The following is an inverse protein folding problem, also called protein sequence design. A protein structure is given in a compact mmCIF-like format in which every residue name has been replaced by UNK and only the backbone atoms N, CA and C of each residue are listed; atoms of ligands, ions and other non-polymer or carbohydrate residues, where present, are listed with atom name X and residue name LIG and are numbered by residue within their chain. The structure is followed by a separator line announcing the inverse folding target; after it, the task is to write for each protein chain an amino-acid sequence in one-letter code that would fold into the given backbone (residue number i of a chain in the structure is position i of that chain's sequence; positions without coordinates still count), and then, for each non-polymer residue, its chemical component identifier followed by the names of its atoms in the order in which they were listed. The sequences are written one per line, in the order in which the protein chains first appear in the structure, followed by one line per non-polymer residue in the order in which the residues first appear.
data_IF_314624492358
#
_entry.id   IF_314624492358
#
_cell.length_a   1.000
_cell.length_b   1.000
_cell.length_c   1.000
_cell.angle_alpha   90.00
_cell.angle_beta   90.00
_cell.angle_gamma   90.00
#
_symmetry.space_group_name_H-M   'P 1'
#
loop_
_entity.id
_entity.type
_entity.pdbx_description
1 polymer ?
#
# COMPACT_ATOMS: atom_id res chain seq x y z
N UNK A 1 -2.37 -6.42 -7.88
CA UNK A 1 -3.33 -6.03 -6.13
C UNK A 1 -4.88 -5.44 -6.53
N UNK A 2 -5.61 -5.86 -5.74
CA UNK A 2 -6.76 -5.67 -5.61
C UNK A 2 -7.22 -4.41 -5.13
N UNK A 3 -7.59 -3.53 -4.67
CA UNK A 3 -8.33 -2.49 -3.70
C UNK A 3 -9.52 -3.02 -3.34
N UNK A 4 -9.76 -3.27 -1.94
CA UNK A 4 -11.00 -3.80 -1.39
C UNK A 4 -11.94 -2.73 -2.28
N UNK A 5 -13.28 -3.40 -1.81
CA UNK A 5 -14.58 -2.10 -1.89
C UNK A 5 -14.89 -1.06 -0.66
N UNK A 6 -14.22 -1.17 0.47
CA UNK A 6 -14.57 -0.69 1.23
C UNK A 6 -13.23 0.60 1.54
N UNK A 7 -12.04 0.06 1.47
CA UNK A 7 -11.15 1.11 0.63
C UNK A 7 -11.30 1.90 -0.47
N UNK A 8 -11.55 1.66 -1.36
CA UNK A 8 -12.54 2.20 -2.39
C UNK A 8 -13.15 3.49 -2.23
N UNK A 9 -14.18 2.95 -1.18
CA UNK A 9 -15.43 3.70 -0.80
C UNK A 9 -14.97 5.12 -0.07
N UNK A 10 -13.69 4.83 0.65
CA UNK A 10 -13.14 5.90 2.21
C UNK A 10 -12.22 6.28 0.95
N UNK A 11 -11.34 6.21 0.01
CA UNK A 11 -10.76 6.95 -1.36
C UNK A 11 -11.60 8.20 -2.16
N UNK A 12 -12.92 7.28 -2.35
CA UNK A 12 -13.75 7.99 -3.20
C UNK A 12 -14.03 9.09 -2.36
N UNK A 13 -15.11 9.15 -0.59
CA UNK A 13 -15.47 9.72 0.08
C UNK A 13 -14.38 11.39 0.49
N UNK A 14 -13.02 10.84 0.55
CA UNK A 14 -12.18 11.78 1.41
C UNK A 14 -11.64 12.55 0.14
N UNK A 15 -11.16 11.47 -0.81
CA UNK A 15 -10.58 12.52 -2.00
C UNK A 15 -10.66 12.54 -3.52
N UNK A 16 -11.28 12.08 -4.08
CA UNK A 16 -12.21 12.06 -5.34
C UNK A 16 -12.87 12.76 -5.39
N UNK A 17 -13.77 12.42 -4.76
CA UNK A 17 -15.36 12.80 -4.72
C UNK A 17 -16.07 12.44 -6.05
N UNK A 18 -15.69 11.77 -6.68
CA UNK A 18 -15.98 11.37 -8.10
C UNK A 18 -17.52 10.29 -8.46
N UNK A 19 -18.57 11.28 -8.14
CA UNK A 19 -19.57 9.82 -8.33
C UNK A 19 -20.12 9.06 -9.30
N UNK A 20 -19.53 9.13 -10.58
CA UNK A 20 -19.80 9.06 -11.29
C UNK A 20 -18.53 7.34 -11.81
N UNK A 21 -17.73 7.27 -10.61
CA UNK A 21 -17.49 5.55 -10.70
C UNK A 21 -17.46 5.50 -8.89
N UNK A 22 -18.38 3.72 -9.55
CA UNK A 22 -19.33 2.84 -8.53
C UNK A 22 -18.00 1.65 -8.12
N UNK A 23 -18.70 1.12 -7.49
CA UNK A 23 -17.72 -0.16 -6.82
C UNK A 23 -17.55 -1.53 -7.89
N UNK A 24 -18.95 -1.39 -8.93
CA UNK A 24 -18.33 -2.72 -10.43
C UNK A 24 -17.32 -1.86 -11.17
N UNK A 25 -17.02 -0.77 -11.10
CA UNK A 25 -15.74 -0.17 -12.27
C UNK A 25 -14.53 -0.39 -11.49
N UNK A 26 -14.63 -0.99 -9.84
CA UNK A 26 -13.28 -1.61 -9.48
C UNK A 26 -12.52 -2.78 -10.48
N UNK A 27 -13.07 -3.41 -11.00
CA UNK A 27 -12.69 -4.65 -12.22
C UNK A 27 -11.97 -4.16 -13.25
N UNK A 28 -12.20 -2.72 -13.60
CA UNK A 28 -11.78 -2.84 -15.04
C UNK A 28 -9.98 -2.09 -14.15
N UNK A 29 -9.37 -2.23 -15.27
CA UNK A 29 -8.10 -2.47 -14.84
C UNK A 29 -7.73 -0.18 -14.78
N UNK A 30 -7.95 0.69 -15.47
CA UNK A 30 -8.05 1.96 -15.60
C UNK A 30 -8.38 2.09 -14.14
N UNK A 31 -9.14 2.06 -13.39
CA UNK A 31 -9.93 2.54 -12.59
C UNK A 31 -9.08 2.12 -11.33
N UNK A 32 -8.89 0.55 -11.28
CA UNK A 32 -8.30 -0.17 -10.03
C UNK A 32 -6.33 0.65 -10.06
N UNK A 33 -6.20 0.75 -11.18
CA UNK A 33 -4.38 1.43 -11.01
C UNK A 33 -4.69 2.52 -10.60
N UNK A 34 -5.69 3.28 -11.07
CA UNK A 34 -5.79 4.75 -10.66
C UNK A 34 -6.01 4.93 -9.01
N UNK A 35 -6.87 4.03 -8.56
CA UNK A 35 -7.30 4.29 -7.10
C UNK A 35 -6.23 3.46 -6.41
N UNK A 36 -5.36 2.56 -6.53
CA UNK A 36 -4.15 1.88 -6.48
C UNK A 36 -3.08 2.88 -6.33
N UNK A 37 -2.28 3.56 -7.60
CA UNK A 37 -1.50 4.87 -7.56
C UNK A 37 -1.73 5.93 -6.15
N UNK A 38 -3.51 6.55 -6.16
CA UNK A 38 -3.68 7.59 -5.41
C UNK A 38 -3.55 6.47 -3.99
N UNK A 39 -3.91 5.67 -3.64
CA UNK A 39 -3.46 4.92 -2.06
C UNK A 39 -2.17 4.66 -1.80
N UNK A 40 -1.24 4.31 -2.67
CA UNK A 40 0.05 4.27 -2.68
C UNK A 40 0.69 5.92 -2.08
N UNK A 41 0.51 6.42 -2.99
CA UNK A 41 0.67 8.10 -2.87
C UNK A 41 0.69 7.97 -1.52
N UNK A 42 -1.23 8.48 -0.99
CA UNK A 42 -1.31 8.67 0.66
C UNK A 42 -0.22 7.94 1.40
N UNK A 43 -0.24 6.09 1.60
CA UNK A 43 0.40 5.84 2.42
C UNK A 43 1.87 6.21 2.29
N UNK A 44 2.64 6.73 1.21
CA UNK A 44 4.02 7.07 1.04
C UNK A 44 4.31 8.42 2.18
N UNK A 45 3.01 9.47 1.84
CA UNK A 45 3.22 10.50 2.97
C UNK A 45 3.14 10.26 4.04
N UNK A 46 2.13 9.47 4.62
CA UNK A 46 1.83 8.68 6.09
C UNK A 46 2.95 8.33 7.04
N UNK A 47 3.94 7.22 5.91
CA UNK A 47 4.63 6.70 6.85
C UNK A 47 6.06 7.45 6.36
N UNK A 48 6.52 7.91 5.13
CA UNK A 48 7.89 8.47 4.80
C UNK A 48 8.83 7.48 4.58
N UNK A 49 8.56 5.78 4.90
CA UNK A 49 9.06 4.88 4.51
C UNK A 49 8.30 3.85 3.31
N UNK A 50 9.31 3.77 2.31
CA UNK A 50 8.96 2.94 1.56
C UNK A 50 8.08 1.55 1.82
N UNK A 51 9.08 0.82 2.31
CA UNK A 51 8.94 -0.56 2.56
C UNK A 51 7.66 -0.61 3.66
N UNK A 52 7.34 0.17 4.95
CA UNK A 52 6.60 0.57 5.64
C UNK A 52 5.00 1.02 4.68
N UNK A 53 4.99 2.06 3.53
CA UNK A 53 3.99 2.30 2.76
C UNK A 53 3.92 0.95 2.17
N UNK A 54 4.86 -0.23 1.62
CA UNK A 54 4.23 -1.02 0.84
C UNK A 54 3.55 -1.83 1.57
N UNK A 55 3.74 -2.44 3.16
CA UNK A 55 3.84 -3.12 3.63
C UNK A 55 2.00 -3.03 4.17
N UNK A 56 1.01 -1.66 4.20
CA UNK A 56 0.41 -0.82 5.00
C UNK A 56 -0.79 -0.97 3.29
N UNK A 57 0.18 -0.92 1.74
CA UNK A 57 -0.58 -1.08 0.82
C UNK A 57 -0.72 -2.65 1.08
N UNK A 58 -0.38 -3.90 1.01
CA UNK A 58 -0.65 -4.92 0.83
C UNK A 58 -1.39 -5.48 2.08
N UNK A 59 -0.68 -5.72 3.00
CA UNK A 59 -1.56 -5.84 4.66
C UNK A 59 -2.22 -5.25 5.33
N UNK A 60 -2.21 -3.90 4.87
CA UNK A 60 -3.91 -2.90 5.41
C UNK A 60 -2.65 -1.98 6.47
N UNK A 61 -3.46 -1.20 6.91
CA UNK A 61 -3.05 -0.21 7.59
C UNK A 61 -2.84 -0.27 9.24
N UNK A 62 -4.20 -1.16 10.05
CA UNK A 62 -4.44 -1.75 10.88
C UNK A 62 -2.80 -2.56 11.02
N UNK A 63 -2.82 -3.69 10.35
CA UNK A 63 -2.04 -4.09 10.71
C UNK A 63 -0.21 -4.11 10.55
N UNK A 64 0.43 -2.91 9.78
CA UNK A 64 1.38 -1.97 9.97
C UNK A 64 1.08 -1.23 10.90
N UNK A 65 0.38 -0.45 11.57
CA UNK A 65 0.38 -0.07 12.87
C UNK A 65 0.69 -0.31 13.85
N UNK A 66 0.01 -1.77 13.99
CA UNK A 66 0.49 -2.62 15.07
C UNK A 66 1.47 -2.97 15.41
N UNK A 67 2.41 -3.35 13.84
CA UNK A 67 3.57 -3.89 13.70
C UNK A 67 4.84 -2.87 13.93
N UNK A 68 4.05 -1.51 13.65
CA UNK A 68 5.37 -0.33 14.34
C UNK A 68 5.23 -0.10 15.57
N UNK A 69 4.08 -0.47 16.40
CA UNK A 69 4.41 -0.12 17.99
C UNK A 69 4.53 -1.41 18.45
N UNK A 70 4.88 -2.10 17.84
CA UNK A 70 5.99 -3.40 18.35
C UNK A 70 7.19 -3.61 18.20
N UNK A 71 7.94 -3.72 19.24
CA UNK A 71 9.51 -3.30 19.43
C UNK A 71 10.29 -4.87 18.73
N UNK A 72 9.39 -5.51 18.61
CA UNK A 72 9.73 -6.92 17.79
C UNK A 72 9.93 -6.66 16.62
N UNK A 73 9.17 -5.73 15.94
CA UNK A 73 8.57 -6.06 14.65
C UNK A 73 9.36 -4.35 14.15
N UNK A 74 9.37 -3.09 14.87
CA UNK A 74 9.88 -2.07 14.62
C UNK A 74 10.46 -1.38 16.05
N UNK A 75 11.71 -1.73 15.81
CA UNK A 75 12.32 -0.98 17.17
C UNK A 75 12.45 0.48 17.44
N UNK A 76 12.31 1.28 16.01
CA UNK A 76 12.27 2.84 15.91
C UNK A 76 11.30 2.88 15.64
N UNK A 77 9.77 2.78 15.83
CA UNK A 77 8.50 3.08 15.50
C UNK A 77 8.13 3.48 13.88
N UNK A 78 9.20 3.39 13.01
CA UNK A 78 9.16 3.44 11.69
C UNK A 78 9.69 3.11 10.75
N UNK A 79 10.44 2.10 10.68
CA UNK A 79 11.15 1.08 10.07
C UNK A 79 10.63 -0.47 10.61
N UNK A 80 10.17 -0.93 9.40
CA UNK A 80 10.03 -2.55 10.13
C UNK A 80 10.79 -3.55 9.56
N UNK A 81 11.31 -4.34 10.38
CA UNK A 81 12.38 -5.62 10.02
C UNK A 81 11.77 -6.80 10.21
N UNK A 82 10.95 -6.77 11.13
CA UNK A 82 10.45 -8.53 11.15
C UNK A 82 8.84 -8.48 10.63
N UNK A 83 8.56 -8.31 9.44
CA UNK A 83 6.83 -8.55 9.29
C UNK A 83 6.87 -9.67 9.35
N UNK A 84 5.74 -10.43 10.29
CA UNK A 84 5.28 -11.24 10.72
C UNK A 84 4.52 -12.33 9.21
N UNK A 85 3.76 -11.82 8.06
CA UNK A 85 3.46 -12.26 7.03
C UNK A 85 4.13 -12.51 6.12
N UNK A 86 4.00 -13.92 5.81
CA UNK A 86 5.26 -13.91 4.60
C UNK A 86 5.25 -13.28 2.98
N UNK A 87 3.19 -13.28 2.89
CA UNK A 87 2.73 -12.48 1.48
C UNK A 87 3.66 -11.12 1.71
N UNK A 88 3.49 -10.34 2.66
CA UNK A 88 3.53 -9.24 2.78
C UNK A 88 5.82 -9.22 2.45
N UNK A 89 6.07 -9.73 2.92
CA UNK A 89 7.60 -9.81 2.90
C UNK A 89 8.05 -10.10 1.66
N UNK A 90 7.27 -11.05 0.71
CA UNK A 90 7.58 -11.56 -0.37
C UNK A 90 7.45 -10.08 -1.53
N UNK A 91 5.68 -9.81 -1.18
CA UNK A 91 5.66 -9.01 -1.56
C UNK A 91 6.76 -7.32 -1.87
N UNK A 92 7.07 -7.08 -0.50
CA UNK A 92 8.08 -5.79 -0.60
C UNK A 92 9.40 -6.64 -1.67
N UNK A 93 9.70 -7.53 -1.53
CA UNK A 93 10.74 -8.48 -1.70
C UNK A 93 10.81 -7.73 -3.55
N UNK A 94 9.73 -8.30 -4.26
CA UNK A 94 9.14 -8.11 -5.86
C UNK A 94 9.41 -7.04 -6.68
N UNK A 95 8.54 -5.54 -5.48
CA UNK A 95 8.62 -4.47 -5.69
C UNK A 95 9.99 -3.95 -5.75
N UNK A 96 10.94 -4.23 -4.90
CA UNK A 96 12.23 -3.90 -5.08
C UNK A 96 13.32 -4.26 -6.39
N UNK A 97 12.64 -5.61 -6.28
CA UNK A 97 13.94 -6.32 -7.23
C UNK A 97 13.08 -5.36 -8.67
N UNK A 98 11.65 -5.02 -8.72
CA UNK A 98 11.20 -4.39 -9.99
C UNK A 98 11.75 -3.27 -10.09
N UNK A 99 11.80 -2.48 -9.03
CA UNK A 99 12.04 -1.09 -9.06
C UNK A 99 14.05 -1.31 -9.50
N UNK A 100 14.31 -1.74 -8.91
CA UNK A 100 16.01 -2.13 -9.31
C UNK A 100 16.45 -2.10 -10.40
N UNK A 101 15.51 -3.36 -11.20
CA UNK A 101 15.61 -3.61 -12.72
C UNK A 101 15.09 -2.01 -13.45
N UNK A 102 13.76 -1.52 -13.36
CA UNK A 102 13.71 -0.21 -13.72
C UNK A 102 15.03 0.47 -13.59
N UNK A 103 15.61 1.02 -12.81
CA UNK A 103 16.49 2.11 -12.54
C UNK A 103 17.79 1.49 -13.58
N UNK A 104 18.23 0.20 -13.74
CA UNK A 104 19.07 -0.51 -14.71
C UNK A 104 18.71 0.07 -16.38
N UNK A 105 17.47 -0.46 -16.38
CA UNK A 105 17.12 0.32 -17.67
C UNK A 105 16.72 1.79 -18.33
N UNK A 106 16.92 2.63 -16.86
CA UNK A 106 16.44 3.81 -17.36
C UNK A 106 18.01 4.83 -17.81
#
# INVERSE_FOLDING_TARGET
MQITPETFDWLKTCYTHDEKVSRSQLKTPEVNILYGTLLISILLKKYENEETALSAYNAGISATDRWLSNKNHSPDGFNLENIPYKETRDYISRVKKAKNIYKKLS
#
